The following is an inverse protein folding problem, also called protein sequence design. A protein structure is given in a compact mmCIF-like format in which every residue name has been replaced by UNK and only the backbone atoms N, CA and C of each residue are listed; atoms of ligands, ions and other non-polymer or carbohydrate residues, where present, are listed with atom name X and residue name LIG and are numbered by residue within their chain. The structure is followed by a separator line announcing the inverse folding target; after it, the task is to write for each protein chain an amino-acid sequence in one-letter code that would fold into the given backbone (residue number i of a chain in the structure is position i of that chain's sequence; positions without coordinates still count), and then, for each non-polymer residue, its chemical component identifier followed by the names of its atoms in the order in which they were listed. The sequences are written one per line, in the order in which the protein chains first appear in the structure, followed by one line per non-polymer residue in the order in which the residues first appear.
data_IF_005008316898
#
_entry.id   IF_005008316898
#
_cell.length_a   1.000
_cell.length_b   1.000
_cell.length_c   1.000
_cell.angle_alpha   90.00
_cell.angle_beta   90.00
_cell.angle_gamma   90.00
#
_symmetry.space_group_name_H-M   'P 1'
#
loop_
_entity.id
_entity.type
_entity.pdbx_description
1 polymer ?
#
# COMPACT_ATOMS: atom_id res chain seq x y z
N UNK A 1 9.26 7.82 -17.66
CA UNK A 1 7.98 7.13 -17.49
C UNK A 1 7.57 6.96 -16.09
N UNK A 2 6.27 6.76 -15.90
CA UNK A 2 5.37 6.63 -15.02
C UNK A 2 5.86 5.06 -14.04
N UNK A 3 5.95 4.96 -13.14
CA UNK A 3 6.11 3.06 -12.77
C UNK A 3 4.42 2.93 -11.90
N UNK A 4 3.84 4.27 -11.68
CA UNK A 4 2.59 4.57 -10.83
C UNK A 4 1.23 4.02 -11.70
N UNK A 5 1.11 4.54 -12.90
CA UNK A 5 -0.01 4.24 -13.57
C UNK A 5 -0.33 3.30 -14.89
N UNK A 6 0.29 2.42 -14.13
CA UNK A 6 0.00 1.11 -15.04
C UNK A 6 -1.55 0.14 -14.59
N UNK A 7 -1.33 0.39 -13.15
CA UNK A 7 -2.24 0.41 -12.73
C UNK A 7 -2.73 0.06 -11.04
N UNK A 8 -3.39 1.06 -10.83
CA UNK A 8 -4.25 1.51 -9.28
C UNK A 8 -4.03 -0.22 -8.52
N UNK A 9 -3.50 0.10 -6.87
CA UNK A 9 -3.61 -1.20 -6.70
C UNK A 9 -5.43 -1.12 -6.11
N UNK A 10 -5.63 -2.67 -6.13
CA UNK A 10 -6.82 -3.01 -5.87
C UNK A 10 -7.37 -4.00 -4.81
N UNK A 11 -7.35 -3.60 -4.08
CA UNK A 11 -8.15 -4.06 -2.92
C UNK A 11 -9.17 -5.18 -2.97
N UNK A 12 -9.42 -6.25 -3.83
CA UNK A 12 -10.79 -7.38 -4.25
C UNK A 12 -9.89 -8.80 -4.66
N UNK A 13 -10.13 -9.64 -3.55
CA UNK A 13 -9.52 -11.09 -4.20
C UNK A 13 -10.84 -11.81 -4.82
N UNK A 14 -10.93 -12.96 -5.10
CA UNK A 14 -11.60 -13.68 -5.81
C UNK A 14 -13.14 -14.45 -5.29
N UNK A 15 -12.54 -14.20 -3.43
CA UNK A 15 -14.13 -14.12 -2.89
C UNK A 15 -14.55 -13.06 -2.08
N UNK A 16 -14.14 -12.26 -2.08
CA UNK A 16 -14.70 -10.69 -1.75
C UNK A 16 -15.79 -10.62 -2.25
N UNK A 17 -16.65 -10.06 -1.51
CA UNK A 17 -18.28 -9.94 -1.82
C UNK A 17 -18.48 -8.15 -1.81
N UNK A 18 -17.19 -7.24 -1.07
CA UNK A 18 -17.49 -5.55 -0.88
C UNK A 18 -17.88 -5.21 -2.01
N UNK A 19 -18.48 -4.16 -1.80
CA UNK A 19 -18.80 -3.19 -2.83
C UNK A 19 -18.94 -3.89 -4.44
N UNK A 20 -17.89 -3.23 -5.21
CA UNK A 20 -17.83 -3.97 -6.49
C UNK A 20 -16.69 -5.06 -7.11
N UNK A 21 -16.46 -5.64 -5.56
CA UNK A 21 -15.27 -6.97 -5.69
C UNK A 21 -16.36 -7.69 -6.45
N UNK A 22 -17.25 -8.78 -6.45
CA UNK A 22 -17.80 -9.52 -7.32
C UNK A 22 -17.64 -9.15 -9.10
N UNK A 23 -17.84 -7.66 -9.05
CA UNK A 23 -17.95 -7.75 -10.40
C UNK A 23 -16.46 -7.13 -11.10
N UNK A 24 -15.31 -7.36 -10.28
CA UNK A 24 -13.91 -7.21 -10.98
C UNK A 24 -13.46 -8.27 -11.01
N UNK A 25 -12.86 -8.83 -12.54
CA UNK A 25 -12.27 -10.26 -12.66
C UNK A 25 -10.65 -9.41 -11.82
N UNK A 26 -10.06 -10.61 -11.52
CA UNK A 26 -8.64 -10.13 -10.79
C UNK A 26 -8.02 -11.18 -11.03
N UNK A 27 -8.05 -11.74 -12.36
CA UNK A 27 -7.40 -12.98 -12.83
C UNK A 27 -6.07 -12.76 -13.52
N UNK A 28 -4.98 -13.01 -13.32
CA UNK A 28 -3.42 -13.01 -13.81
C UNK A 28 -3.64 -12.25 -15.29
N UNK A 29 -4.30 -11.31 -15.68
CA UNK A 29 -4.03 -11.35 -17.33
C UNK A 29 -3.50 -9.84 -17.40
N UNK A 30 -3.15 -9.59 -18.79
CA UNK A 30 -2.20 -8.28 -19.09
C UNK A 30 -3.61 -7.16 -19.16
N UNK A 31 -4.22 -7.34 -19.06
CA UNK A 31 -5.26 -6.04 -18.98
C UNK A 31 -5.43 -5.84 -17.09
N UNK A 32 -4.75 -6.53 -16.05
CA UNK A 32 -5.33 -6.41 -15.14
C UNK A 32 -3.61 -6.02 -14.30
N UNK A 33 -2.54 -6.19 -15.12
CA UNK A 33 -0.90 -6.12 -14.29
C UNK A 33 -1.03 -4.97 -15.01
N UNK A 34 -0.87 -4.63 -16.26
CA UNK A 34 -0.37 -3.25 -16.80
C UNK A 34 -1.50 -3.03 -17.85
N UNK A 35 -2.27 -1.53 -17.84
CA UNK A 35 -2.84 -1.03 -18.94
C UNK A 35 -3.14 0.49 -19.13
N UNK A 36 -3.75 0.39 -20.29
CA UNK A 36 -3.80 1.93 -20.76
C UNK A 36 -5.23 1.98 -21.37
N UNK A 37 -6.04 2.69 -20.96
CA UNK A 37 -7.07 3.25 -21.57
C UNK A 37 -7.32 4.75 -22.25
N UNK A 38 -7.97 4.83 -23.76
CA UNK A 38 -7.91 5.55 -24.72
C UNK A 38 -8.87 7.25 -24.23
N UNK A 39 -8.56 7.84 -24.98
CA UNK A 39 -8.88 9.38 -24.52
C UNK A 39 -9.49 10.43 -25.73
N UNK A 40 -10.22 11.25 -25.67
CA UNK A 40 -11.26 12.18 -26.21
C UNK A 40 -12.87 12.37 -26.07
N UNK A 41 -13.69 11.52 -25.52
CA UNK A 41 -15.09 10.92 -25.68
C UNK A 41 -15.79 9.86 -24.63
N UNK A 42 -15.13 8.76 -25.30
CA UNK A 42 -13.73 7.94 -25.72
C UNK A 42 -12.90 8.31 -25.20
N UNK A 43 -13.05 8.52 -23.80
CA UNK A 43 -11.51 9.06 -22.66
C UNK A 43 -11.61 7.68 -21.48
N UNK A 44 -12.51 7.04 -21.20
CA UNK A 44 -12.95 5.96 -21.10
C UNK A 44 -12.60 4.57 -22.33
N UNK A 45 -11.95 5.06 -23.08
CA UNK A 45 -11.72 4.21 -24.76
C UNK A 45 -11.16 3.16 -24.01
N UNK A 46 -11.43 1.75 -25.00
CA UNK A 46 -11.46 0.37 -24.51
C UNK A 46 -10.29 0.21 -23.99
N UNK A 47 -10.11 -0.40 -22.84
CA UNK A 47 -8.30 -0.66 -22.15
C UNK A 47 -8.17 -1.43 -22.80
N UNK A 48 -6.62 -1.35 -22.69
CA UNK A 48 -5.95 -2.66 -23.50
C UNK A 48 -4.82 -3.18 -22.38
N UNK A 49 -4.29 -4.21 -22.52
CA UNK A 49 -3.04 -4.90 -21.26
C UNK A 49 -1.58 -4.39 -22.63
N UNK A 50 -0.56 -4.00 -21.57
CA UNK A 50 0.05 -3.40 -21.89
C UNK A 50 0.76 -4.87 -22.32
N UNK A 51 1.34 -5.09 -23.52
CA UNK A 51 3.10 -6.04 -23.82
C UNK A 51 4.46 -5.56 -23.18
N UNK A 52 4.54 -4.48 -22.67
CA UNK A 52 5.94 -3.82 -22.69
C UNK A 52 5.66 -2.68 -21.81
N UNK A 53 5.87 -2.46 -20.31
CA UNK A 53 5.83 -1.66 -19.35
C UNK A 53 7.43 -1.35 -18.69
N UNK A 54 7.42 -0.50 -18.18
CA UNK A 54 8.57 0.13 -16.90
C UNK A 54 8.14 -1.70 -15.61
N UNK A 55 9.00 -2.32 -15.17
CA UNK A 55 8.85 -3.38 -14.13
C UNK A 55 9.95 -2.96 -13.63
N UNK A 56 9.79 -2.64 -11.84
CA UNK A 56 10.65 -2.39 -11.01
C UNK A 56 10.91 -3.99 -10.47
N UNK A 57 11.71 -4.63 -10.19
CA UNK A 57 12.08 -5.61 -9.49
C UNK A 57 12.63 -4.89 -8.12
N UNK A 58 13.04 -5.57 -7.32
CA UNK A 58 13.63 -5.58 -6.34
C UNK A 58 15.30 -6.75 -6.15
N UNK A 59 16.28 -6.60 -5.79
CA UNK A 59 17.42 -7.71 -6.01
C UNK A 59 17.33 -8.28 -4.09
N UNK A 60 16.60 -7.76 -2.96
CA UNK A 60 16.77 -7.91 -1.65
C UNK A 60 15.61 -7.41 -1.37
N UNK A 61 15.27 -8.65 -0.32
CA UNK A 61 14.20 -8.24 0.85
C UNK A 61 14.45 -8.76 1.86
N UNK A 62 13.33 -8.55 2.91
CA UNK A 62 13.65 -9.49 4.29
C UNK A 62 12.11 -9.45 5.15
N UNK A 63 12.58 -9.46 6.77
CA UNK A 63 11.38 -9.08 7.54
C UNK A 63 12.26 -8.39 8.75
N UNK A 64 11.51 -7.87 9.41
CA UNK A 64 12.62 -7.20 10.96
C UNK A 64 11.33 -6.74 11.88
N UNK A 65 11.39 -6.68 12.95
CA UNK A 65 11.00 -6.87 14.35
C UNK A 65 11.14 -5.96 15.45
N UNK A 66 10.70 -5.29 15.84
CA UNK A 66 10.88 -4.47 16.79
C UNK A 66 11.79 -2.82 16.44
N UNK A 67 11.36 -1.93 17.44
CA UNK A 67 11.74 0.00 17.09
C UNK A 67 12.82 -0.32 16.71
N UNK A 68 14.47 -0.96 17.15
CA UNK A 68 15.83 -0.87 16.85
C UNK A 68 16.10 -0.76 15.69
N UNK A 69 15.15 -2.17 14.89
CA UNK A 69 15.22 -2.58 13.55
C UNK A 69 14.98 -1.50 12.83
N UNK A 70 13.56 -1.13 13.25
CA UNK A 70 12.77 -0.88 12.63
C UNK A 70 13.25 0.72 12.12
N UNK A 71 13.82 1.17 12.87
CA UNK A 71 14.18 3.00 12.82
C UNK A 71 15.79 2.82 12.06
N UNK A 72 17.06 1.21 12.46
CA UNK A 72 17.97 1.20 11.76
C UNK A 72 17.61 0.84 10.14
N UNK A 73 16.82 0.16 9.32
CA UNK A 73 16.38 0.16 8.27
C UNK A 73 15.71 1.16 7.55
N UNK A 74 15.02 1.92 8.27
CA UNK A 74 14.47 3.16 7.94
C UNK A 74 15.80 4.48 7.14
N UNK A 75 16.43 4.44 8.34
CA UNK A 75 17.69 5.15 8.40
C UNK A 75 18.13 4.85 6.93
N UNK A 76 18.84 3.70 6.82
CA UNK A 76 19.39 3.11 5.76
C UNK A 76 19.06 3.18 4.37
N UNK A 77 17.97 2.69 4.43
CA UNK A 77 17.18 2.17 3.20
C UNK A 77 15.66 2.33 2.88
N UNK A 78 14.89 3.40 3.86
CA UNK A 78 14.13 3.92 3.79
C UNK A 78 12.95 3.54 4.17
N UNK A 79 11.48 3.81 3.68
CA UNK A 79 10.01 3.61 4.22
C UNK A 79 9.91 1.80 4.33
N UNK A 80 9.54 1.10 5.38
CA UNK A 80 9.13 0.27 5.55
C UNK A 80 7.92 -0.43 5.27
N UNK A 81 7.45 -1.64 5.58
CA UNK A 81 5.85 -2.16 5.18
C UNK A 81 5.85 -3.03 6.99
N UNK A 82 4.69 -2.26 7.52
CA UNK A 82 4.48 -2.81 9.00
C UNK A 82 2.93 -3.24 8.77
N UNK A 83 2.68 -4.47 9.71
CA UNK A 83 1.15 -5.07 10.07
C UNK A 83 0.86 -3.71 11.28
N UNK A 84 -0.08 -3.66 11.16
CA UNK A 84 -0.70 -2.69 12.02
C UNK A 84 -2.68 -2.89 12.41
N UNK A 85 -3.12 -2.24 13.60
CA UNK A 85 -4.86 -2.60 14.01
C UNK A 85 -4.93 -1.39 13.35
N UNK A 86 -5.84 -1.70 12.63
CA UNK A 86 -6.38 -0.55 11.93
C UNK A 86 -7.57 0.32 12.84
N UNK A 87 -8.35 -0.59 13.92
CA UNK A 87 -9.26 -0.02 14.95
C UNK A 87 -8.95 1.24 15.48
N UNK A 88 -8.05 1.39 16.02
CA UNK A 88 -7.14 2.66 16.59
C UNK A 88 -7.23 3.75 15.50
N UNK A 89 -6.78 3.33 14.45
CA UNK A 89 -6.79 4.33 13.50
C UNK A 89 -8.06 5.19 12.88
N UNK A 90 -9.10 4.21 13.04
CA UNK A 90 -10.33 4.47 12.13
C UNK A 90 -11.22 5.34 12.31
N UNK A 91 -10.80 6.53 13.15
CA UNK A 91 -11.39 8.32 13.03
C UNK A 91 -10.42 8.95 13.57
N UNK A 92 -8.95 8.52 13.54
CA UNK A 92 -8.31 9.05 14.06
C UNK A 92 -7.65 10.75 12.67
N UNK A 93 -8.20 12.18 13.54
CA UNK A 93 -7.78 13.30 13.11
C UNK A 93 -7.00 13.99 13.54
N UNK A 94 -6.02 13.63 14.57
CA UNK A 94 -4.90 14.09 15.39
C UNK A 94 -4.45 14.32 16.44
N UNK A 95 -2.79 14.27 16.83
CA UNK A 95 -1.99 13.91 18.18
C UNK A 95 -1.08 12.79 17.79
N UNK A 96 -1.20 11.69 18.84
CA UNK A 96 -0.54 10.50 19.04
C UNK A 96 -1.11 9.66 19.00
N UNK A 97 -1.41 8.76 18.63
CA UNK A 97 -2.52 7.33 19.08
C UNK A 97 -1.87 6.87 20.15
N UNK A 98 -1.96 6.28 21.38
CA UNK A 98 -1.86 5.48 22.38
C UNK A 98 -2.61 4.06 22.39
N UNK A 99 -3.55 3.79 21.92
CA UNK A 99 -4.33 2.68 21.72
C UNK A 99 -3.83 1.73 21.42
N UNK A 100 -4.32 0.39 22.58
CA UNK A 100 -4.07 -0.81 21.92
C UNK A 100 -4.65 -1.55 21.07
N UNK A 101 -3.97 -2.14 19.75
CA UNK A 101 -4.37 -3.13 18.74
C UNK A 101 -4.59 -4.48 19.70
N UNK A 102 -5.83 -5.12 19.21
CA UNK A 102 -5.92 -6.64 19.45
C UNK A 102 -5.78 -7.15 18.23
N UNK A 103 -5.10 -6.89 17.19
CA UNK A 103 -4.79 -7.70 16.01
C UNK A 103 -4.32 -6.95 14.78
N UNK A 104 -2.84 -7.74 14.07
CA UNK A 104 -3.31 -7.20 13.37
C UNK A 104 -3.84 -7.16 12.08
N UNK A 105 -4.68 -6.30 11.46
CA UNK A 105 -5.43 -6.50 10.10
C UNK A 105 -5.77 -5.43 8.90
N UNK A 106 -4.25 -4.90 8.63
CA UNK A 106 -3.79 -3.71 7.84
C UNK A 106 -2.17 -3.55 7.80
N UNK A 107 -1.66 -3.02 7.01
CA UNK A 107 -0.61 -2.49 6.16
C UNK A 107 -0.26 -1.57 6.17
N UNK A 108 0.34 -0.57 6.55
CA UNK A 108 0.92 0.91 6.78
C UNK A 108 2.68 0.84 6.10
N UNK A 109 2.98 2.04 5.43
CA UNK A 109 3.99 2.33 5.16
C UNK A 109 4.82 3.30 6.16
N UNK A 110 5.65 2.91 7.30
CA UNK A 110 6.32 3.93 8.26
C UNK A 110 7.20 4.21 7.80
N UNK A 111 7.37 5.67 8.05
CA UNK A 111 8.48 6.99 6.87
C UNK A 111 9.64 7.09 7.58
N UNK A 112 9.22 6.86 8.99
CA UNK A 112 9.99 7.72 9.84
C UNK A 112 9.90 7.38 11.84
N UNK A 113 10.25 8.38 12.22
CA UNK A 113 9.98 7.99 14.09
C UNK A 113 10.20 9.46 14.45
N UNK A 114 9.68 9.62 15.84
CA UNK A 114 10.34 10.84 16.72
C UNK A 114 9.87 10.91 18.06
N UNK A 115 10.21 11.63 19.01
CA UNK A 115 10.14 11.93 19.92
C UNK A 115 9.21 13.73 20.23
N UNK A 116 7.85 13.51 20.88
CA UNK A 116 7.55 14.76 21.33
C UNK A 116 8.33 15.09 23.20
N UNK A 117 8.21 16.26 23.32
CA UNK A 117 8.66 16.35 24.88
C UNK A 117 7.85 15.92 26.39
N UNK A 118 6.55 15.77 25.50
CA UNK A 118 5.26 15.35 26.87
C UNK A 118 5.02 13.92 26.25
N UNK A 119 4.14 13.80 25.05
CA UNK A 119 3.88 12.24 24.55
C UNK A 119 4.51 11.16 24.31
N UNK A 120 6.11 11.51 24.03
CA UNK A 120 6.58 10.51 24.08
C UNK A 120 6.91 10.14 22.45
N UNK A 121 7.96 8.61 22.32
CA UNK A 121 8.40 8.22 21.17
C UNK A 121 6.90 8.10 20.12
N UNK A 122 7.39 8.18 19.25
CA UNK A 122 5.85 7.53 18.03
C UNK A 122 6.76 7.94 16.75
N UNK A 123 5.99 7.11 15.55
CA UNK A 123 6.48 6.02 14.21
C UNK A 123 6.29 7.35 13.69
#
# INVERSE_FOLDING_TARGET
MSYETSQPYLACTPDSKEGFCPHVDTTCKAINVARTCGSFSKEGGPCSGLASYPNVTISDYGSISGPDAMMKEIFERGPIACGIDAAPLLNYESGIIKDKGDGVDHVVSVTGWGTDPQEGFYW
#
